data_IF_934365287007
#
_entry.id   IF_934365287007
#
_cell.length_a   1.000
_cell.length_b   1.000
_cell.length_c   1.000
_cell.angle_alpha   90.00
_cell.angle_beta   90.00
_cell.angle_gamma   90.00
#
_symmetry.space_group_name_H-M   'P 1'
#
loop_
_entity.id
_entity.type
_entity.pdbx_description
1 polymer ?
#
# COMPACT_ATOMS: atom_id res chain seq x y z
N UNK A 1 8.76 -12.78 9.24
CA UNK A 1 7.88 -12.79 7.96
C UNK A 1 7.57 -11.54 8.91
N UNK A 2 7.24 -10.14 8.31
CA UNK A 2 6.34 -8.88 8.49
C UNK A 2 5.05 -9.62 8.75
N UNK A 3 3.94 -9.23 9.58
CA UNK A 3 2.74 -9.38 10.20
C UNK A 3 2.06 -8.33 9.59
N UNK A 4 0.90 -9.21 9.41
CA UNK A 4 -0.56 -7.98 8.68
C UNK A 4 -0.24 -7.24 9.15
N UNK A 5 -0.30 -6.31 9.66
CA UNK A 5 -0.68 -4.75 10.00
C UNK A 5 1.10 -4.29 10.60
N UNK A 6 1.80 -4.61 10.67
CA UNK A 6 3.59 -4.34 11.48
C UNK A 6 3.71 -3.57 9.94
N UNK A 7 3.55 -2.06 10.69
CA UNK A 7 4.56 -1.06 9.57
C UNK A 7 6.04 -1.45 9.05
N UNK A 8 6.37 -1.65 7.91
CA UNK A 8 7.79 -1.46 7.33
C UNK A 8 8.68 -1.48 8.23
N UNK A 9 8.59 0.07 8.48
CA UNK A 9 9.58 0.49 9.58
C UNK A 9 9.83 -0.70 10.88
N UNK A 10 8.62 -1.12 11.79
CA UNK A 10 9.38 -2.19 12.80
C UNK A 10 10.19 -3.11 12.37
N UNK A 11 9.35 -3.72 11.12
CA UNK A 11 9.81 -4.90 10.68
C UNK A 11 11.43 -4.86 10.35
N UNK A 12 11.68 -3.66 9.97
CA UNK A 12 13.07 -3.37 9.46
C UNK A 12 13.90 -3.12 10.35
N UNK A 13 13.52 -2.34 11.73
CA UNK A 13 14.07 -2.47 12.52
C UNK A 13 14.80 -3.86 13.13
N UNK A 14 13.59 -4.61 13.92
CA UNK A 14 13.74 -5.58 13.96
C UNK A 14 14.85 -6.52 13.42
N UNK A 15 14.66 -6.40 11.65
CA UNK A 15 15.69 -7.42 11.20
C UNK A 15 16.98 -6.81 11.57
N UNK A 16 16.96 -5.79 11.12
CA UNK A 16 18.74 -4.71 11.46
C UNK A 16 19.09 -5.00 13.04
N UNK A 17 18.34 -5.63 14.54
CA UNK A 17 18.94 -5.92 15.59
C UNK A 17 19.18 -7.12 15.29
N UNK A 18 18.60 -7.75 14.74
CA UNK A 18 18.66 -9.47 14.70
C UNK A 18 19.96 -9.25 13.70
N UNK A 19 20.05 -9.21 13.05
CA UNK A 19 21.73 -9.11 11.56
C UNK A 19 22.63 -8.41 12.75
N UNK A 20 22.48 -7.62 13.51
CA UNK A 20 23.59 -7.18 14.77
C UNK A 20 23.45 -8.02 15.49
N UNK A 21 22.81 -8.66 16.14
CA UNK A 21 23.11 -9.75 17.16
C UNK A 21 23.63 -10.72 16.79
N UNK A 22 23.19 -11.56 14.73
CA UNK A 22 23.90 -12.41 14.74
C UNK A 22 25.40 -12.77 14.59
N UNK A 23 25.27 -10.96 13.44
CA UNK A 23 26.86 -10.95 13.11
C UNK A 23 27.00 -9.35 12.60
N UNK A 24 27.64 -8.44 13.63
CA UNK A 24 27.61 -6.73 13.96
C UNK A 24 27.65 -6.74 12.46
N UNK A 25 29.34 -7.20 11.47
CA UNK A 25 29.74 -7.05 10.45
C UNK A 25 29.02 -7.61 9.15
N UNK A 26 28.15 -7.83 9.36
CA UNK A 26 27.27 -8.44 8.59
C UNK A 26 27.25 -7.66 7.14
N UNK A 27 27.30 -8.20 6.12
CA UNK A 27 27.46 -6.96 4.62
C UNK A 27 25.92 -6.84 4.14
N UNK A 28 25.93 -5.95 3.54
CA UNK A 28 24.38 -5.27 3.13
C UNK A 28 23.74 -6.09 2.37
N UNK A 29 24.68 -6.81 1.20
CA UNK A 29 23.65 -7.90 0.59
C UNK A 29 22.76 -8.64 1.75
N UNK A 30 23.48 -9.69 2.19
CA UNK A 30 23.00 -10.21 3.43
C UNK A 30 21.72 -9.42 4.34
N UNK A 31 22.15 -8.49 4.53
CA UNK A 31 20.91 -7.74 5.36
C UNK A 31 19.81 -7.76 4.62
N UNK A 32 20.17 -6.90 3.46
CA UNK A 32 19.16 -7.02 2.29
C UNK A 32 18.34 -8.39 1.91
N UNK A 33 18.51 -9.64 1.69
CA UNK A 33 18.27 -10.65 1.33
C UNK A 33 17.20 -11.29 2.84
N UNK A 34 17.71 -11.00 4.16
CA UNK A 34 16.81 -10.77 5.11
C UNK A 34 15.73 -10.61 5.01
N UNK A 35 15.63 -9.11 4.54
CA UNK A 35 14.88 -8.04 4.37
C UNK A 35 13.96 -8.66 3.90
N UNK A 36 14.34 -9.04 2.17
CA UNK A 36 13.39 -9.97 1.54
C UNK A 36 12.50 -11.02 1.61
N UNK A 37 12.85 -11.97 2.65
CA UNK A 37 12.52 -13.21 2.86
C UNK A 37 11.07 -13.08 3.69
N UNK A 38 11.13 -11.18 4.45
CA UNK A 38 10.00 -11.70 5.44
C UNK A 38 8.91 -10.42 4.74
N UNK A 39 9.21 -9.80 4.06
CA UNK A 39 8.05 -8.61 3.41
C UNK A 39 7.02 -9.19 3.03
N UNK A 40 5.99 -8.67 2.33
CA UNK A 40 4.59 -9.18 1.92
C UNK A 40 4.48 -9.09 -0.16
N UNK A 41 4.36 -10.07 -0.92
CA UNK A 41 4.31 -10.13 -2.15
C UNK A 41 4.41 -9.15 -2.71
N UNK A 42 3.42 -8.32 -2.42
CA UNK A 42 3.06 -6.54 -2.62
C UNK A 42 4.53 -6.25 -2.78
N UNK A 43 4.63 -5.73 -1.98
CA UNK A 43 5.84 -4.95 -1.12
C UNK A 43 7.36 -5.32 -1.99
N UNK A 44 7.19 -6.70 -1.69
CA UNK A 44 8.49 -7.07 -2.65
C UNK A 44 8.80 -6.92 -4.24
N UNK A 45 7.57 -6.68 -4.78
CA UNK A 45 7.62 -6.54 -5.86
C UNK A 45 8.37 -5.03 -6.43
N UNK A 46 7.27 -3.97 -5.87
CA UNK A 46 8.03 -2.96 -6.21
C UNK A 46 9.44 -2.83 -5.59
N UNK A 47 9.57 -3.11 -4.32
CA UNK A 47 11.38 -3.18 -3.58
C UNK A 47 12.16 -3.63 -5.03
N UNK A 48 11.91 -4.65 -5.24
CA UNK A 48 12.98 -5.31 -6.03
C UNK A 48 13.19 -4.60 -7.79
N UNK A 49 11.68 -3.84 -8.12
CA UNK A 49 11.91 -3.37 -9.43
C UNK A 49 12.66 -2.08 -9.08
N UNK A 50 13.26 -1.72 -7.69
CA UNK A 50 13.98 -0.24 -7.84
C UNK A 50 15.50 -0.83 -7.09
N UNK A 51 15.68 -2.33 -7.16
CA UNK A 51 17.50 -3.07 -6.96
C UNK A 51 17.76 -2.04 -5.59
N UNK A 52 17.25 -2.14 -4.60
CA UNK A 52 18.28 -1.06 -3.24
C UNK A 52 19.50 -2.34 -3.24
N UNK A 53 20.71 -1.28 -3.31
CA UNK A 53 22.20 -1.75 -2.65
C UNK A 53 22.26 -1.79 -0.90
N UNK A 54 21.59 -1.24 -0.70
CA UNK A 54 21.63 -0.95 0.73
C UNK A 54 20.42 -1.25 1.97
N UNK A 55 20.60 -1.30 2.43
CA UNK A 55 19.23 -1.67 3.75
C UNK A 55 18.58 0.02 3.73
N UNK A 56 18.76 0.78 3.84
CA UNK A 56 18.09 2.22 3.62
C UNK A 56 17.52 2.28 2.65
N UNK A 57 17.95 2.31 1.46
CA UNK A 57 17.34 2.43 -0.01
C UNK A 57 16.21 1.25 0.29
N UNK A 58 16.19 0.30 0.67
CA UNK A 58 15.39 -0.56 0.91
C UNK A 58 14.13 -0.15 1.58
N UNK A 59 14.47 0.15 2.73
CA UNK A 59 13.15 0.77 3.80
C UNK A 59 12.61 2.21 3.15
N UNK A 60 13.46 2.94 2.16
CA UNK A 60 12.85 3.91 1.58
C UNK A 60 12.07 3.94 0.73
N UNK A 61 12.09 2.71 -0.30
CA UNK A 61 11.68 1.87 -1.59
C UNK A 61 10.20 1.43 -0.86
N UNK A 62 10.21 0.91 0.40
CA UNK A 62 8.96 0.03 0.88
C UNK A 62 8.16 1.22 1.42
N UNK A 63 8.64 2.03 2.27
CA UNK A 63 7.92 3.54 2.84
C UNK A 63 7.33 3.88 2.48
N UNK A 64 7.83 4.22 0.85
CA UNK A 64 6.95 4.74 -0.52
C UNK A 64 5.51 3.95 -1.05
N UNK A 65 5.84 2.24 -0.91
CA UNK A 65 4.62 2.22 -1.71
C UNK A 65 3.62 1.43 -0.25
N UNK A 66 4.17 1.24 0.82
CA UNK A 66 3.34 1.48 1.95
C UNK A 66 2.33 2.87 2.13
N UNK A 67 2.76 3.58 1.83
CA UNK A 67 2.29 5.18 1.61
C UNK A 67 1.55 4.93 0.51
N UNK A 68 1.55 4.80 -0.41
CA UNK A 68 0.88 4.48 -2.05
C UNK A 68 -0.41 3.73 -1.96
N UNK A 69 -0.24 2.73 -1.36
CA UNK A 69 -0.89 1.88 -0.89
C UNK A 69 -1.76 2.19 0.06
N UNK A 70 -1.63 2.82 1.25
CA UNK A 70 -3.11 3.48 1.79
C UNK A 70 -3.41 4.97 1.17
N UNK A 71 -3.12 5.38 0.55
CA UNK A 71 -3.48 6.61 -0.31
C UNK A 71 -4.63 6.32 -1.53
N UNK A 72 -4.09 4.91 -2.36
CA UNK A 72 -5.24 4.73 -3.11
C UNK A 72 -6.66 3.60 -2.20
N UNK A 73 -5.66 2.92 -1.25
CA UNK A 73 -7.27 2.54 -0.19
C UNK A 73 -8.07 3.64 0.07
N UNK A 74 -7.39 4.85 0.30
CA UNK A 74 -8.45 6.16 0.86
C UNK A 74 -9.42 6.88 -0.19
N UNK A 75 -8.86 6.50 -1.67
CA UNK A 75 -9.51 7.25 -2.60
C UNK A 75 -10.67 6.54 -2.98
N UNK A 76 -10.60 5.39 -2.90
CA UNK A 76 -11.80 3.96 -3.49
C UNK A 76 -12.96 4.08 -1.77
N UNK A 77 -12.57 4.47 -1.12
CA UNK A 77 -13.86 4.58 -0.25
C UNK A 77 -14.50 5.94 -0.47
N UNK A 78 -14.10 6.68 -1.19
CA UNK A 78 -14.97 7.95 -1.36
C UNK A 78 -15.87 7.96 -2.73
N UNK A 79 -15.78 7.16 -3.16
CA UNK A 79 -16.56 6.84 -4.14
C UNK A 79 -18.23 5.65 -4.84
N UNK A 80 -18.01 5.16 -3.55
CA UNK A 80 -19.22 4.50 -3.14
C UNK A 80 -20.34 4.83 -2.02
N UNK A 81 -20.29 6.14 -1.84
CA UNK A 81 -21.26 6.77 -0.91
C UNK A 81 -21.95 8.15 -1.66
N UNK A 82 -21.89 8.27 -2.89
CA UNK A 82 -22.83 9.28 -3.20
C UNK A 82 -23.63 8.84 -4.43
N UNK A 83 -24.05 7.76 -4.44
CA UNK A 83 -25.26 7.08 -5.38
C UNK A 83 -26.66 6.99 -4.79
N UNK A 84 -26.73 6.70 -3.78
CA UNK A 84 -28.05 6.58 -3.00
C UNK A 84 -28.68 8.17 -1.82
N UNK A 85 -28.81 9.05 -3.08
CA UNK A 85 -29.47 9.35 -2.57
C UNK A 85 -29.62 10.81 -3.44
N UNK A 86 -30.77 11.20 -4.21
CA UNK A 86 -31.90 11.87 -5.14
C UNK A 86 -32.43 12.17 -6.19
N UNK A 87 -33.54 11.24 -6.49
CA UNK A 87 -34.42 10.77 -7.13
C UNK A 87 -35.15 11.69 -6.45
N UNK A 88 -35.35 12.80 -6.74
CA UNK A 88 -36.34 13.70 -6.98
C UNK A 88 -36.53 15.32 -7.74
N UNK A 89 -36.40 14.60 -9.34
CA UNK A 89 -36.47 15.44 -10.36
C UNK A 89 -38.27 15.32 -10.46
N UNK A 90 -39.47 16.19 -9.84
CA UNK A 90 -40.50 16.27 -10.03
C UNK A 90 -40.04 17.37 -11.90
N UNK A 91 -40.40 16.31 -12.51
CA UNK A 91 -40.56 17.15 -13.95
C UNK A 91 -42.07 17.31 -14.52
N UNK A 92 -42.68 18.38 -14.06
CA UNK A 92 -43.59 19.21 -14.73
C UNK A 92 -43.70 19.62 -16.06
N UNK A 93 -44.72 18.62 -16.95
CA UNK A 93 -44.46 19.21 -18.63
C UNK A 93 -46.20 18.73 -18.82
N UNK A 94 -46.89 19.45 -18.37
CA UNK A 94 -48.37 19.41 -19.07
C UNK A 94 -48.33 19.77 -20.60
N UNK A 95 -49.24 19.14 -21.58
CA UNK A 95 -49.68 18.87 -22.34
C UNK A 95 -49.84 18.44 -23.73
N UNK A 96 -50.86 17.71 -24.03
CA UNK A 96 -51.80 17.65 -24.53
C UNK A 96 -50.96 16.29 -26.04
N UNK A 97 -52.12 15.04 -26.23
CA UNK A 97 -52.57 14.90 -27.72
C UNK A 97 -53.81 13.26 -27.63
N UNK A 98 -54.59 13.96 -28.26
CA UNK A 98 -55.43 12.86 -28.39
C UNK A 98 -55.14 11.42 -29.07
N UNK A 99 -56.64 10.60 -29.46
CA UNK A 99 -57.15 9.68 -30.15
C UNK A 99 -56.57 8.22 -29.43
N UNK A 100 -57.59 7.34 -29.19
CA UNK A 100 -58.66 7.18 -30.21
C UNK A 100 -59.50 6.37 -29.10
#
# INVERSE_FOLDING_TARGET
>A
QQRIDEPVNEYYTDIMKLCKIVDPDMIDVSKIDHLYHGITSSLMKEVLRQTPRTPAEFLEYARKEETLDRLVTTSVNQTDSAIVGTAAFKNTFHSNVAMD
#
